data_IF_765140202169
#
_entry.id   IF_765140202169
#
_cell.length_a   1.000
_cell.length_b   1.000
_cell.length_c   1.000
_cell.angle_alpha   90.00
_cell.angle_beta   90.00
_cell.angle_gamma   90.00
#
_symmetry.space_group_name_H-M   'P 1'
#
loop_
_entity.id
_entity.type
_entity.pdbx_description
1 polymer ?
#
# COMPACT_ATOMS: atom_id res chain seq x y z
N UNK A 1 -23.89 4.87 -42.76
CA UNK A 1 -22.79 3.45 -42.79
C UNK A 1 -22.68 3.62 -41.60
N UNK A 2 -22.58 1.64 -41.12
CA UNK A 2 -22.65 1.35 -40.23
C UNK A 2 -20.80 1.13 -40.40
N UNK A 3 -20.50 2.13 -39.03
CA UNK A 3 -18.80 1.93 -39.08
C UNK A 3 -18.48 0.10 -38.45
N UNK A 4 -17.81 0.12 -39.02
CA UNK A 4 -17.16 -1.63 -39.42
C UNK A 4 -16.33 -1.70 -37.84
N UNK A 5 -16.84 -2.46 -37.08
CA UNK A 5 -16.17 -2.43 -35.96
C UNK A 5 -15.13 -3.28 -35.99
N UNK A 6 -13.75 -3.20 -36.00
CA UNK A 6 -12.61 -3.77 -36.50
C UNK A 6 -11.85 -4.44 -35.41
N UNK A 7 -11.02 -5.38 -35.69
CA UNK A 7 -10.17 -6.08 -34.81
C UNK A 7 -9.32 -5.20 -33.46
N UNK A 8 -9.11 -4.52 -34.10
CA UNK A 8 -8.11 -3.25 -33.71
C UNK A 8 -8.85 -2.88 -32.65
N UNK A 9 -10.31 -2.50 -32.65
CA UNK A 9 -11.47 -1.55 -31.51
C UNK A 9 -11.81 -2.61 -30.60
N UNK A 10 -11.89 -4.04 -31.42
CA UNK A 10 -11.82 -5.25 -30.43
C UNK A 10 -11.27 -5.09 -29.18
N UNK A 11 -9.80 -5.54 -29.88
CA UNK A 11 -8.31 -5.48 -28.64
C UNK A 11 -8.70 -4.20 -28.25
N UNK A 12 -8.75 -3.22 -28.45
CA UNK A 12 -8.74 -1.85 -27.92
C UNK A 12 -9.87 -2.10 -26.31
N UNK A 13 -10.89 -2.07 -26.65
CA UNK A 13 -12.08 -1.99 -25.89
C UNK A 13 -11.55 -3.41 -24.68
N UNK A 14 -11.20 -4.76 -25.00
CA UNK A 14 -11.17 -5.92 -23.91
C UNK A 14 -10.00 -5.41 -23.26
N UNK A 15 -8.86 -4.49 -23.65
CA UNK A 15 -7.83 -4.16 -22.60
C UNK A 15 -8.24 -2.94 -21.93
N UNK A 16 -9.04 -2.09 -22.28
CA UNK A 16 -10.00 -0.90 -21.91
C UNK A 16 -10.61 -1.76 -20.40
N UNK A 17 -11.18 -2.16 -20.39
CA UNK A 17 -12.55 -3.45 -19.58
C UNK A 17 -11.09 -4.27 -18.64
N UNK A 18 -10.00 -3.85 -19.18
CA UNK A 18 -8.80 -4.78 -18.43
C UNK A 18 -8.87 -4.58 -17.17
N UNK A 19 -8.24 -3.00 -17.70
CA UNK A 19 -8.11 -2.14 -16.58
C UNK A 19 -9.16 -1.57 -15.80
N UNK A 20 -9.93 -1.18 -16.36
CA UNK A 20 -11.41 -1.26 -15.62
C UNK A 20 -11.44 -1.89 -13.81
N UNK A 21 -11.56 -3.85 -14.79
CA UNK A 21 -11.73 -4.03 -14.20
C UNK A 21 -10.54 -4.69 -12.79
N UNK A 22 -9.33 -4.16 -13.05
CA UNK A 22 -8.15 -3.99 -11.72
C UNK A 22 -8.20 -2.89 -11.57
N UNK A 23 -8.62 -1.90 -11.10
CA UNK A 23 -8.51 -0.81 -10.97
C UNK A 23 -9.76 -0.80 -10.07
N UNK A 24 -11.28 -1.43 -10.01
CA UNK A 24 -12.01 -2.16 -9.17
C UNK A 24 -11.77 -2.96 -8.37
N UNK A 25 -10.64 -3.96 -8.82
CA UNK A 25 -10.48 -4.70 -7.71
C UNK A 25 -9.37 -3.82 -6.92
N UNK A 26 -8.64 -3.25 -7.32
CA UNK A 26 -7.33 -2.39 -6.12
C UNK A 26 -8.39 -1.43 -5.23
N UNK A 27 -9.20 -1.07 -5.97
CA UNK A 27 -9.98 0.03 -4.84
C UNK A 27 -11.14 -0.86 -3.87
N UNK A 28 -11.50 -1.74 -4.64
CA UNK A 28 -12.07 -3.41 -3.46
C UNK A 28 -11.51 -4.38 -2.28
N UNK A 29 -10.23 -3.94 -3.18
CA UNK A 29 -9.14 -4.67 -2.09
C UNK A 29 -8.75 -3.36 -0.90
N UNK A 30 -8.42 -2.37 -1.45
CA UNK A 30 -8.07 -1.52 -0.46
C UNK A 30 -9.49 -1.32 0.74
N UNK A 31 -10.57 -1.21 0.17
CA UNK A 31 -11.57 -0.78 1.42
C UNK A 31 -11.59 -1.89 2.17
N UNK A 32 -11.64 -3.42 1.61
CA UNK A 32 -11.77 -4.67 2.43
C UNK A 32 -10.20 -4.52 3.19
N UNK A 33 -9.50 -4.30 2.98
CA UNK A 33 -7.96 -4.59 3.82
C UNK A 33 -8.36 -3.78 5.03
N UNK A 34 -7.49 -4.94 5.89
CA UNK A 34 -7.26 -4.79 7.43
C UNK A 34 -7.01 -2.91 7.98
N UNK A 35 -6.83 -2.77 9.00
CA UNK A 35 -6.49 -1.56 9.54
C UNK A 35 -5.08 -2.10 9.85
N UNK A 36 -4.29 -1.94 8.71
CA UNK A 36 -2.68 -1.67 8.89
C UNK A 36 -1.93 -0.56 8.33
N UNK A 37 -0.78 -0.17 9.01
CA UNK A 37 0.02 1.35 7.91
C UNK A 37 0.33 0.98 6.89
N UNK A 38 0.73 -0.01 6.38
CA UNK A 38 0.99 -0.40 4.28
C UNK A 38 -0.34 -0.90 3.84
N UNK A 39 -1.29 -1.19 4.27
CA UNK A 39 -2.65 -1.11 3.44
C UNK A 39 -3.37 0.70 3.82
N UNK A 40 -3.29 1.15 4.42
CA UNK A 40 -3.42 2.67 4.60
C UNK A 40 -2.32 3.46 3.33
N UNK A 41 -1.16 3.50 3.67
CA UNK A 41 -0.43 3.89 2.60
C UNK A 41 -0.80 3.69 1.42
N UNK A 42 -0.99 2.25 0.87
CA UNK A 42 -1.32 1.96 -0.38
C UNK A 42 -2.80 2.04 -0.87
N UNK A 43 -4.03 1.99 0.17
CA UNK A 43 -5.06 2.69 0.06
C UNK A 43 -5.28 4.52 0.14
N UNK A 44 -4.35 5.08 0.10
CA UNK A 44 -3.58 6.71 -0.45
C UNK A 44 -3.20 6.46 -1.22
N UNK A 45 -2.41 6.05 -1.80
CA UNK A 45 -1.63 6.27 -3.55
C UNK A 45 -2.33 5.71 -4.44
N UNK A 46 -3.53 4.92 -3.90
CA UNK A 46 -4.86 4.23 -5.10
C UNK A 46 -5.29 5.42 -5.03
N UNK A 47 -6.10 5.99 -3.75
CA UNK A 47 -6.94 7.24 -4.13
C UNK A 47 -6.45 8.24 -4.74
N UNK A 48 -4.98 8.80 -4.54
CA UNK A 48 -4.14 10.37 -5.27
C UNK A 48 -3.98 9.72 -6.70
N UNK A 49 -4.10 8.72 -7.16
CA UNK A 49 -3.66 8.10 -8.69
C UNK A 49 -5.16 7.88 -9.62
N UNK A 50 -6.54 7.40 -8.76
CA UNK A 50 -7.72 7.23 -9.27
C UNK A 50 -8.37 7.68 -10.41
N UNK A 51 -7.84 9.31 -10.35
CA UNK A 51 -8.28 9.68 -11.80
C UNK A 51 -7.22 9.77 -12.83
N UNK A 52 -5.88 9.00 -12.80
CA UNK A 52 -5.13 8.47 -13.57
C UNK A 52 -5.44 6.68 -13.82
N UNK A 53 -5.41 6.10 -13.39
CA UNK A 53 -6.12 5.15 -13.29
C UNK A 53 -7.62 4.79 -14.13
N UNK A 54 -8.29 5.65 -13.93
CA UNK A 54 -9.39 5.22 -14.84
C UNK A 54 -9.63 5.76 -15.85
N UNK A 55 -9.23 5.01 -17.44
CA UNK A 55 -8.88 5.14 -18.47
C UNK A 55 -10.28 5.44 -19.05
N UNK A 56 -11.58 5.17 -19.07
CA UNK A 56 -12.85 5.19 -19.97
C UNK A 56 -13.19 6.51 -20.03
N UNK A 57 -12.50 7.47 -19.81
CA UNK A 57 -13.00 8.85 -19.99
C UNK A 57 -12.02 9.43 -20.67
N UNK A 58 -10.71 8.93 -20.83
CA UNK A 58 -9.61 9.63 -21.68
C UNK A 58 -9.95 9.09 -22.70
N UNK A 59 -10.43 9.69 -23.67
CA UNK A 59 -10.38 10.01 -24.80
C UNK A 59 -9.28 9.65 -25.84
N UNK A 60 -8.91 8.61 -26.30
CA UNK A 60 -8.02 7.73 -26.61
C UNK A 60 -7.31 8.73 -28.00
N UNK A 61 -8.35 9.07 -28.83
CA UNK A 61 -8.27 9.77 -30.13
C UNK A 61 -7.86 11.20 -29.77
N UNK A 62 -7.76 11.94 -28.61
CA UNK A 62 -7.31 13.59 -28.26
C UNK A 62 -5.82 13.56 -29.02
N UNK A 63 -5.85 14.51 -29.15
CA UNK A 63 -4.38 15.17 -29.36
C UNK A 63 -3.40 14.71 -28.42
N UNK A 64 -2.00 14.29 -28.35
CA UNK A 64 -1.17 13.83 -27.37
C UNK A 64 -0.48 15.23 -26.61
N UNK A 65 -0.33 15.19 -25.31
CA UNK A 65 -0.28 16.11 -24.47
C UNK A 65 1.60 15.78 -24.25
N UNK A 66 2.07 16.92 -24.09
CA UNK A 66 3.75 16.67 -23.90
C UNK A 66 3.54 18.34 -23.00
N UNK A 67 4.35 17.75 -22.05
CA UNK A 67 4.43 19.06 -20.90
C UNK A 67 6.35 19.18 -21.31
N UNK A 68 6.25 20.51 -21.31
CA UNK A 68 8.05 21.46 -21.28
C UNK A 68 8.09 21.69 -19.54
N UNK A 69 9.08 20.93 -19.02
CA UNK A 69 9.61 21.04 -17.12
C UNK A 69 11.10 21.19 -17.16
N UNK A 70 11.60 21.84 -16.31
CA UNK A 70 12.86 22.45 -15.70
C UNK A 70 13.03 23.74 -15.17
N UNK A 71 14.06 23.97 -14.81
CA UNK A 71 14.31 25.11 -13.72
C UNK A 71 14.72 26.23 -14.71
N UNK A 72 14.22 27.70 -13.74
CA UNK A 72 14.68 28.79 -14.76
C UNK A 72 15.93 28.83 -15.21
N UNK A 73 15.36 29.47 -16.41
CA UNK A 73 16.85 29.19 -17.34
C UNK A 73 17.73 27.98 -18.14
N UNK A 74 16.59 27.15 -18.00
CA UNK A 74 17.21 25.53 -18.46
C UNK A 74 17.15 25.57 -19.82
N UNK A 75 16.46 26.78 -20.53
CA UNK A 75 16.02 27.37 -22.07
C UNK A 75 15.00 26.24 -22.38
N UNK A 76 13.59 26.09 -21.65
CA UNK A 76 12.39 25.24 -21.49
C UNK A 76 11.74 26.10 -22.34
N UNK A 77 11.49 27.36 -22.42
CA UNK A 77 10.53 27.85 -23.50
C UNK A 77 11.18 28.45 -24.63
N UNK A 78 12.84 28.21 -24.86
CA UNK A 78 13.51 28.42 -26.02
C UNK A 78 13.69 27.10 -26.81
N UNK A 79 13.62 26.06 -26.24
CA UNK A 79 13.37 24.52 -26.75
C UNK A 79 11.94 24.53 -27.45
N UNK A 80 10.63 24.99 -26.42
CA UNK A 80 9.20 25.07 -26.77
C UNK A 80 9.29 26.58 -28.57
N UNK A 81 9.74 27.08 -28.18
CA UNK A 81 9.84 28.32 -29.44
C UNK A 81 10.63 27.74 -30.64
N UNK A 82 11.64 26.85 -30.49
CA UNK A 82 12.27 26.28 -31.05
C UNK A 82 11.63 25.07 -32.24
N UNK A 83 11.21 24.60 -31.43
CA UNK A 83 10.02 23.44 -32.20
C UNK A 83 8.91 23.88 -32.46
N UNK A 84 8.19 24.92 -32.45
CA UNK A 84 7.12 25.84 -33.32
C UNK A 84 7.55 26.72 -33.94
N UNK A 85 9.29 26.77 -34.15
CA UNK A 85 10.11 27.46 -35.34
C UNK A 85 9.78 29.06 -35.38
N UNK A 86 8.78 29.43 -34.06
CA UNK A 86 8.63 30.31 -33.77
C UNK A 86 8.57 31.22 -32.53
N UNK A 87 8.87 32.73 -31.90
CA UNK A 87 8.14 32.65 -30.50
C UNK A 87 7.15 32.87 -30.07
N UNK A 88 6.76 31.85 -29.10
CA UNK A 88 5.37 32.23 -28.82
C UNK A 88 5.80 32.42 -27.23
N UNK A 89 6.31 31.56 -26.51
CA UNK A 89 6.87 31.65 -24.92
C UNK A 89 7.59 32.86 -24.88
N UNK A 90 7.59 33.20 -23.97
CA UNK A 90 8.83 34.40 -23.13
C UNK A 90 9.72 33.72 -22.82
N UNK A 91 10.91 34.06 -23.46
CA UNK A 91 12.34 33.58 -23.28
C UNK A 91 13.83 34.74 -22.90
N UNK A 92 14.67 34.31 -22.15
CA UNK A 92 15.03 35.70 -21.98
C UNK A 92 16.17 35.61 -20.73
N UNK A 93 17.31 36.77 -20.67
CA UNK A 93 17.88 36.29 -19.57
C UNK A 93 17.34 37.59 -18.78
N UNK A 94 17.18 38.87 -19.43
CA UNK A 94 17.17 39.81 -18.22
C UNK A 94 15.87 39.95 -17.39
N UNK A 95 14.51 39.55 -17.23
CA UNK A 95 13.74 39.39 -16.49
C UNK A 95 13.18 37.71 -15.91
N UNK A 96 13.78 37.29 -14.37
CA UNK A 96 13.39 35.82 -14.67
C UNK A 96 12.29 36.08 -13.14
N UNK A 97 11.16 35.33 -13.32
CA UNK A 97 10.41 34.68 -14.00
C UNK A 97 9.86 35.30 -15.39
N UNK A 98 10.25 34.73 -16.61
CA UNK A 98 9.64 34.24 -17.67
C UNK A 98 8.44 34.21 -18.00
N UNK A 99 7.91 33.41 -17.54
CA UNK A 99 7.03 32.57 -17.65
C UNK A 99 6.21 32.29 -16.43
N UNK A 100 5.00 33.55 -16.07
CA UNK A 100 4.08 33.52 -15.20
C UNK A 100 3.07 32.42 -15.34
N UNK A 101 2.50 31.82 -16.38
CA UNK A 101 1.23 31.12 -16.63
C UNK A 101 1.87 29.68 -17.83
N UNK A 102 0.91 28.87 -17.75
CA UNK A 102 1.52 27.79 -18.88
C UNK A 102 0.99 28.21 -20.10
N UNK A 103 2.16 27.85 -20.89
CA UNK A 103 1.52 28.29 -22.55
C UNK A 103 1.17 26.99 -23.50
N UNK A 104 0.32 27.13 -23.72
CA UNK A 104 -0.19 26.28 -25.10
C UNK A 104 -0.66 26.24 -26.30
N UNK A 105 0.32 25.44 -27.11
CA UNK A 105 0.70 25.53 -28.43
C UNK A 105 -0.33 24.65 -29.10
N UNK A 106 -1.98 24.93 -29.53
CA UNK A 106 -2.53 23.60 -30.34
C UNK A 106 -2.67 23.77 -31.80
N UNK A 107 -3.39 22.97 -32.55
CA UNK A 107 -3.53 23.31 -33.98
C UNK A 107 -5.58 24.23 -33.70
N UNK A 108 -5.71 25.10 -34.84
CA UNK A 108 -7.07 25.76 -34.72
C UNK A 108 -7.72 24.33 -34.33
N UNK A 109 -8.23 23.36 -35.15
CA UNK A 109 -8.64 22.41 -34.88
C UNK A 109 -8.94 21.57 -33.97
N UNK A 110 -7.77 21.89 -32.95
CA UNK A 110 -7.79 21.29 -31.75
C UNK A 110 -8.51 21.85 -30.36
N UNK A 111 -9.58 21.60 -29.66
CA UNK A 111 -10.18 21.74 -28.88
C UNK A 111 -9.52 21.50 -27.56
N UNK A 112 -8.72 22.19 -26.38
CA UNK A 112 -7.81 22.02 -26.02
C UNK A 112 -8.55 22.43 -24.04
N UNK A 113 -10.02 22.81 -24.61
CA UNK A 113 -10.25 23.00 -23.15
C UNK A 113 -10.79 21.62 -22.88
N UNK A 114 -10.94 20.07 -22.46
CA UNK A 114 -10.40 19.36 -22.00
C UNK A 114 -9.14 19.02 -21.02
N UNK A 115 -8.23 19.59 -21.58
CA UNK A 115 -7.54 20.18 -20.47
C UNK A 115 -7.66 20.43 -18.48
N UNK A 116 -9.03 21.29 -19.03
CA UNK A 116 -9.91 21.41 -17.59
C UNK A 116 -9.06 23.05 -16.59
N UNK A 117 -8.08 23.56 -17.45
CA UNK A 117 -7.25 24.29 -16.79
C UNK A 117 -7.94 25.55 -16.55
N UNK A 118 -7.57 26.63 -15.60
CA UNK A 118 -7.77 27.80 -15.38
C UNK A 118 -7.65 28.97 -15.87
N UNK A 119 -8.74 29.77 -16.85
CA UNK A 119 -8.07 30.52 -17.95
C UNK A 119 -7.14 31.22 -17.05
N UNK A 120 -7.14 31.65 -16.26
CA UNK A 120 -6.20 32.90 -15.02
C UNK A 120 -4.85 32.31 -15.63
N UNK A 121 -4.30 30.50 -15.60
CA UNK A 121 -3.60 29.89 -15.18
C UNK A 121 -2.98 29.67 -16.51
N UNK A 122 -3.02 29.65 -17.75
CA UNK A 122 -3.11 29.25 -19.39
C UNK A 122 -2.79 30.33 -19.95
N UNK A 123 -2.00 30.17 -21.08
CA UNK A 123 -1.87 30.96 -22.27
C UNK A 123 -2.13 30.81 -23.37
N UNK A 124 -3.35 30.38 -24.48
CA UNK A 124 -3.27 29.49 -25.42
C UNK A 124 -3.00 30.20 -26.96
N UNK A 125 -2.40 29.86 -27.59
CA UNK A 125 -1.69 30.04 -28.77
C UNK A 125 -2.02 28.92 -29.78
N UNK A 126 -3.05 29.30 -31.07
CA UNK A 126 -3.79 28.28 -32.15
C UNK A 126 -2.75 28.67 -33.18
N UNK A 127 -1.97 27.55 -33.71
CA UNK A 127 -1.04 27.75 -34.34
C UNK A 127 -1.15 26.39 -35.69
N UNK A 128 -1.10 27.05 -36.95
CA UNK A 128 -1.74 26.32 -38.05
C UNK A 128 0.15 25.43 -38.57
N UNK A 129 0.27 24.17 -37.51
CA UNK A 129 1.46 23.55 -37.99
C UNK A 129 0.63 22.09 -37.99
N UNK A 130 1.24 21.78 -39.08
CA UNK A 130 0.55 20.03 -38.99
C UNK A 130 0.96 19.08 -37.84
N UNK A 131 1.88 19.05 -37.60
CA UNK A 131 1.90 18.26 -36.45
C UNK A 131 1.23 18.52 -35.04
N UNK A 132 1.23 19.97 -34.68
CA UNK A 132 -0.40 20.01 -33.61
C UNK A 132 -1.69 19.52 -33.54
N UNK A 133 -2.20 18.87 -35.39
CA UNK A 133 -3.20 18.23 -35.17
C UNK A 133 -3.15 17.76 -34.25
N UNK A 134 -2.16 16.78 -34.09
CA UNK A 134 -2.17 15.77 -33.16
C UNK A 134 -1.65 15.84 -31.77
N UNK A 135 -0.91 16.86 -31.64
CA UNK A 135 0.13 17.31 -30.67
C UNK A 135 -0.41 18.51 -29.87
N UNK A 136 -0.18 18.57 -28.57
CA UNK A 136 -0.65 19.67 -27.98
C UNK A 136 1.10 20.25 -27.04
N UNK A 137 1.81 20.97 -27.19
CA UNK A 137 2.73 21.69 -26.92
C UNK A 137 1.89 22.34 -25.23
N UNK A 138 2.61 22.23 -24.31
CA UNK A 138 2.62 23.17 -22.74
C UNK A 138 3.92 23.12 -22.57
N UNK A 139 4.39 24.66 -22.47
CA UNK A 139 5.34 25.35 -21.76
C UNK A 139 4.75 25.60 -20.38
N UNK A 140 5.01 24.79 -19.53
CA UNK A 140 5.11 24.95 -17.94
C UNK A 140 6.21 26.20 -17.14
N UNK A 141 5.17 27.11 -15.96
CA UNK A 141 5.99 27.63 -15.54
C UNK A 141 6.90 26.80 -14.43
N UNK A 142 7.88 27.57 -14.25
CA UNK A 142 9.27 27.40 -13.00
C UNK A 142 8.75 27.25 -11.98
N UNK A 143 9.32 25.99 -11.54
CA UNK A 143 8.46 25.43 -9.91
C UNK A 143 9.36 25.94 -9.13
N UNK A 144 11.03 26.30 -9.96
CA UNK A 144 12.02 26.86 -8.71
C UNK A 144 12.02 28.57 -8.38
N UNK A 145 11.35 28.93 -8.82
CA UNK A 145 11.24 30.27 -8.91
C UNK A 145 10.59 31.18 -7.96
N UNK A 146 10.71 31.66 -7.13
CA UNK A 146 10.07 32.72 -6.38
C UNK A 146 10.21 34.28 -6.38
N UNK A 147 9.35 34.77 -7.07
CA UNK A 147 8.58 36.42 -7.53
C UNK A 147 9.50 37.06 -6.28
N UNK A 148 10.18 37.82 -6.35
CA UNK A 148 10.17 38.80 -4.95
C UNK A 148 9.19 39.73 -5.16
N UNK A 149 8.25 39.96 -5.94
CA UNK A 149 7.13 41.02 -5.89
C UNK A 149 5.86 40.48 -5.47
N UNK A 150 5.57 39.07 -6.11
CA UNK A 150 4.95 38.44 -5.69
C UNK A 150 4.95 37.69 -4.17
N UNK A 151 4.14 37.62 -3.01
CA UNK A 151 4.94 37.17 -1.67
C UNK A 151 4.52 35.64 -1.49
N UNK A 152 3.65 35.20 -2.55
CA UNK A 152 3.43 33.97 -2.92
C UNK A 152 3.86 33.08 -4.16
N UNK A 153 4.46 34.02 -5.60
CA UNK A 153 4.19 33.32 -6.48
C UNK A 153 5.18 32.26 -6.63
N UNK A 154 5.97 31.57 -6.48
CA UNK A 154 6.61 30.12 -5.91
C UNK A 154 5.53 29.49 -5.89
N UNK A 155 4.70 29.38 -4.96
CA UNK A 155 3.76 28.40 -4.63
C UNK A 155 2.39 28.64 -5.73
N UNK A 156 1.91 30.05 -7.03
CA UNK A 156 1.32 29.60 -7.68
C UNK A 156 1.99 29.07 -9.43
N UNK A 157 3.08 28.87 -9.26
CA UNK A 157 3.49 28.43 -9.99
C UNK A 157 3.82 26.78 -10.36
N UNK A 158 4.45 26.44 -8.84
CA UNK A 158 3.84 25.23 -8.76
C UNK A 158 2.84 24.70 -9.05
N UNK A 159 1.96 24.89 -8.14
CA UNK A 159 0.26 24.76 -8.25
C UNK A 159 -0.35 24.41 -9.60
N UNK A 160 0.57 25.74 -10.24
CA UNK A 160 0.07 25.34 -12.37
C UNK A 160 0.66 24.41 -12.60
N UNK A 161 1.98 23.89 -12.15
CA UNK A 161 2.37 22.73 -12.55
C UNK A 161 2.14 21.67 -12.27
N UNK A 162 1.49 21.44 -11.40
CA UNK A 162 0.22 20.42 -10.81
C UNK A 162 -0.70 20.30 -11.40
N UNK A 163 -1.54 21.10 -11.79
CA UNK A 163 -2.74 21.28 -12.43
C UNK A 163 -2.29 20.89 -13.88
N UNK A 164 -1.40 20.74 -14.67
CA UNK A 164 -0.39 20.81 -16.18
C UNK A 164 -0.08 19.33 -16.20
N UNK A 165 0.77 18.69 -15.21
CA UNK A 165 1.77 17.66 -15.04
C UNK A 165 0.16 16.39 -15.11
N UNK A 166 -0.72 16.43 -14.71
CA UNK A 166 -2.04 14.84 -14.91
C UNK A 166 -2.16 14.56 -15.88
N UNK A 167 -2.54 16.05 -16.80
CA UNK A 167 -2.54 15.82 -18.89
C UNK A 167 -1.35 15.64 -19.61
N UNK A 168 -0.35 15.65 -19.27
CA UNK A 168 0.73 15.44 -19.78
C UNK A 168 1.05 13.89 -20.10
N UNK A 169 0.75 13.33 -21.50
CA UNK A 169 1.19 11.94 -21.68
C UNK A 169 2.41 11.70 -21.89
N UNK A 170 3.43 12.91 -22.56
CA UNK A 170 4.93 12.81 -22.51
C UNK A 170 5.67 14.47 -21.76
N UNK A 171 6.44 14.31 -20.83
CA UNK A 171 7.39 15.12 -20.25
C UNK A 171 8.44 15.26 -21.00
N UNK A 172 8.92 16.64 -21.47
CA UNK A 172 10.48 16.78 -21.85
C UNK A 172 10.93 17.59 -20.91
N UNK A 173 12.05 17.18 -20.32
CA UNK A 173 12.92 17.44 -19.23
C UNK A 173 13.66 18.00 -19.37
N UNK A 174 13.80 19.62 -19.49
CA UNK A 174 15.20 20.58 -19.78
C UNK A 174 16.12 20.60 -18.41
N UNK A 175 17.58 20.54 -19.07
CA UNK A 175 18.54 20.44 -18.14
C UNK A 175 19.76 21.68 -18.46
N UNK A 176 20.57 21.82 -17.91
CA UNK A 176 21.94 22.49 -17.81
C UNK A 176 23.07 21.77 -17.35
N UNK A 177 24.31 22.08 -17.73
CA UNK A 177 25.40 21.80 -16.51
C UNK A 177 25.16 21.99 -15.09
N UNK A 178 24.42 22.88 -15.17
CA UNK A 178 24.93 23.69 -13.23
C UNK A 178 23.05 22.98 -12.98
N UNK A 179 22.48 22.74 -13.56
CA UNK A 179 20.51 22.45 -12.82
C UNK A 179 20.21 21.34 -13.42
N UNK A 180 20.78 20.58 -13.19
CA UNK A 180 20.29 19.22 -13.48
C UNK A 180 20.16 18.51 -12.10
N UNK A 181 20.34 18.74 -10.66
CA UNK A 181 20.00 17.84 -10.02
C UNK A 181 19.24 19.05 -9.09
N UNK A 182 18.54 19.77 -9.40
CA UNK A 182 17.00 20.48 -8.72
C UNK A 182 16.47 19.44 -7.96
N UNK A 183 16.32 20.11 -6.62
CA UNK A 183 15.66 19.22 -5.48
C UNK A 183 14.15 19.23 -5.91
N UNK A 184 13.03 20.17 -6.28
CA UNK A 184 11.93 20.58 -6.55
C UNK A 184 11.51 19.84 -7.63
N UNK A 185 12.13 20.16 -8.86
CA UNK A 185 12.01 19.10 -9.83
C UNK A 185 12.00 17.78 -9.70
N UNK A 186 13.17 17.40 -9.22
CA UNK A 186 13.48 15.91 -8.77
C UNK A 186 12.29 15.36 -8.48
N UNK A 187 11.55 15.82 -7.09
CA UNK A 187 10.81 15.51 -6.31
C UNK A 187 9.37 15.14 -7.00
N UNK A 188 9.15 17.00 -7.55
CA UNK A 188 7.49 16.41 -9.17
C UNK A 188 8.14 15.55 -10.04
N UNK A 189 9.17 15.10 -10.42
CA UNK A 189 9.43 14.21 -11.50
C UNK A 189 9.23 13.02 -10.37
N UNK A 190 9.72 12.76 -9.51
CA UNK A 190 9.27 11.28 -8.38
C UNK A 190 7.72 11.04 -8.82
N UNK A 191 6.98 11.84 -7.72
CA UNK A 191 5.86 12.22 -8.17
C UNK A 191 4.34 12.15 -9.39
N UNK A 192 5.54 12.32 -10.58
CA UNK A 192 4.31 12.46 -11.63
C UNK A 192 5.21 11.77 -12.55
N UNK A 193 6.26 11.24 -13.11
CA UNK A 193 7.21 10.39 -13.40
C UNK A 193 6.74 8.70 -13.27
N UNK A 194 5.96 8.01 -12.78
CA UNK A 194 5.30 6.94 -12.62
C UNK A 194 4.40 7.04 -13.64
N UNK A 195 4.83 5.99 -15.28
CA UNK A 195 3.76 5.54 -15.77
C UNK A 195 3.77 6.63 -16.99
N UNK A 196 4.56 7.52 -16.98
CA UNK A 196 4.77 8.74 -18.20
C UNK A 196 6.10 8.41 -18.81
N UNK A 197 6.31 8.54 -19.86
CA UNK A 197 7.30 9.07 -21.21
C UNK A 197 7.92 10.21 -20.59
N UNK A 198 9.20 10.18 -20.52
CA UNK A 198 9.85 11.38 -20.10
C UNK A 198 10.93 11.24 -21.05
N UNK A 199 11.82 12.38 -21.66
CA UNK A 199 12.31 12.80 -22.50
C UNK A 199 13.32 13.19 -22.11
N UNK A 200 14.73 13.80 -22.16
CA UNK A 200 15.89 14.56 -21.24
C UNK A 200 15.89 14.97 -22.43
N UNK A 201 16.46 16.31 -22.29
CA UNK A 201 17.24 17.32 -22.75
C UNK A 201 18.32 18.28 -22.31
N UNK A 202 19.31 17.73 -22.42
CA UNK A 202 21.02 18.83 -21.91
C UNK A 202 20.70 20.06 -23.13
N UNK A 203 20.32 21.29 -22.74
CA UNK A 203 20.21 22.55 -23.05
C UNK A 203 21.54 22.86 -23.40
N UNK A 204 21.65 24.16 -24.07
CA UNK A 204 23.06 25.00 -24.01
C UNK A 204 24.46 24.63 -24.32
N UNK A 205 23.87 23.22 -25.12
CA UNK A 205 25.41 22.63 -25.90
C UNK A 205 26.82 22.98 -26.46
N UNK A 206 26.35 24.35 -26.84
CA UNK A 206 27.07 25.42 -27.15
C UNK A 206 28.43 26.40 -26.33
N UNK A 207 28.09 26.16 -24.65
CA UNK A 207 28.31 26.62 -23.66
C UNK A 207 28.88 25.78 -22.62
N UNK A 208 28.11 25.17 -22.38
CA UNK A 208 27.81 23.58 -20.95
C UNK A 208 28.90 22.61 -21.52
N UNK A 209 29.61 21.67 -20.77
CA UNK A 209 29.94 20.36 -20.90
C UNK A 209 29.06 19.66 -21.32
N UNK A 210 29.45 18.64 -21.46
CA UNK A 210 28.48 17.37 -21.73
C UNK A 210 28.42 16.32 -20.45
N UNK A 211 27.36 17.18 -19.95
CA UNK A 211 27.10 16.08 -18.19
C UNK A 211 25.92 14.56 -18.58
N UNK A 212 25.87 14.24 -19.67
CA UNK A 212 24.76 13.37 -19.88
C UNK A 212 25.17 11.78 -19.10
N UNK A 213 26.42 11.58 -19.08
CA UNK A 213 26.26 10.22 -18.06
C UNK A 213 26.67 10.23 -16.56
N UNK A 214 26.87 11.88 -16.29
CA UNK A 214 26.41 12.14 -14.64
C UNK A 214 24.65 11.96 -14.96
N UNK A 215 24.66 12.99 -15.13
CA UNK A 215 22.61 12.66 -15.35
C UNK A 215 21.94 11.50 -15.52
N UNK A 216 22.54 10.53 -16.17
CA UNK A 216 22.20 9.09 -16.43
C UNK A 216 22.21 8.46 -14.71
N UNK A 217 23.34 8.72 -14.64
CA UNK A 217 23.70 7.83 -13.36
C UNK A 217 22.74 8.76 -12.54
N UNK A 218 22.66 9.96 -11.76
CA UNK A 218 21.64 10.85 -11.27
C UNK A 218 19.68 9.85 -11.21
N UNK A 219 19.35 9.98 -12.44
CA UNK A 219 18.04 9.31 -13.14
C UNK A 219 18.03 7.79 -12.77
N UNK A 220 19.24 6.86 -12.72
CA UNK A 220 18.77 5.59 -12.29
C UNK A 220 18.97 5.01 -10.63
N UNK A 221 19.71 6.46 -10.46
CA UNK A 221 19.22 6.52 -8.64
C UNK A 221 18.06 7.23 -8.30
N UNK A 222 17.39 7.47 -9.00
CA UNK A 222 16.00 7.90 -9.20
C UNK A 222 14.99 7.25 -9.39
N UNK A 223 15.41 5.92 -9.82
CA UNK A 223 15.10 4.83 -10.79
C UNK A 223 14.11 5.05 -11.80
N UNK A 224 14.70 6.27 -12.45
CA UNK A 224 14.13 6.70 -13.70
C UNK A 224 15.28 5.92 -14.99
N UNK A 225 14.91 5.11 -15.64
CA UNK A 225 15.18 4.52 -16.70
C UNK A 225 15.35 5.55 -18.15
N UNK A 226 16.08 6.00 -18.57
CA UNK A 226 16.04 7.44 -19.48
C UNK A 226 16.83 5.99 -20.85
N UNK A 227 16.45 6.09 -21.52
CA UNK A 227 17.16 5.60 -22.66
C UNK A 227 18.01 6.22 -23.64
N UNK A 228 17.70 7.25 -24.05
CA UNK A 228 18.51 8.40 -24.69
C UNK A 228 18.24 9.49 -24.06
N UNK A 229 19.39 10.42 -23.89
CA UNK A 229 19.46 11.90 -23.36
C UNK A 229 20.19 13.34 -24.79
N UNK A 230 19.47 13.46 -25.11
CA UNK A 230 19.40 14.77 -26.40
C UNK A 230 20.09 15.80 -25.90
N UNK A 231 21.01 16.18 -26.80
CA UNK A 231 22.23 17.36 -26.23
C UNK A 231 22.50 18.14 -27.30
N UNK A 232 21.54 19.53 -27.84
CA UNK A 232 21.63 20.28 -28.68
C UNK A 232 21.59 21.82 -27.87
N UNK A 233 22.03 22.86 -28.62
CA UNK A 233 21.56 24.39 -28.37
C UNK A 233 20.39 25.00 -28.82
N UNK A 234 18.73 24.73 -28.01
CA UNK A 234 17.97 24.98 -28.86
C UNK A 234 18.09 26.44 -28.68
N UNK A 235 18.85 27.81 -28.57
CA UNK A 235 18.55 28.82 -28.70
C UNK A 235 19.49 29.04 -30.66
N UNK A 236 20.46 28.39 -30.77
CA UNK A 236 21.12 28.25 -32.08
C UNK A 236 19.82 27.27 -32.66
N UNK A 237 19.45 26.16 -32.50
CA UNK A 237 18.30 25.88 -33.36
C UNK A 237 17.23 26.73 -33.85
N UNK A 238 16.74 27.65 -33.17
CA UNK A 238 15.48 28.80 -33.77
C UNK A 238 16.13 29.66 -34.11
N UNK A 239 17.74 30.37 -34.23
CA UNK A 239 18.12 31.32 -35.09
C UNK A 239 18.44 30.38 -36.06
N UNK A 240 19.02 29.71 -36.40
CA UNK A 240 18.72 28.85 -37.46
C UNK A 240 17.62 28.52 -38.53
N UNK A 241 16.71 28.47 -37.71
CA UNK A 241 15.25 28.63 -38.20
C UNK A 241 15.00 29.84 -38.19
N UNK A 242 14.80 30.61 -37.82
CA UNK A 242 14.59 31.82 -38.37
C UNK A 242 15.50 32.68 -39.72
N UNK A 243 16.38 32.10 -39.97
CA UNK A 243 17.45 32.49 -40.97
C UNK A 243 17.21 31.61 -41.98
N UNK A 244 16.53 30.57 -42.02
CA UNK A 244 16.49 29.56 -42.67
C UNK A 244 17.66 28.39 -43.13
N UNK A 245 18.30 28.50 -42.14
CA UNK A 245 19.52 27.58 -41.87
C UNK A 245 19.13 25.97 -41.43
N UNK A 246 20.23 24.82 -41.69
CA UNK A 246 19.91 23.80 -41.66
C UNK A 246 20.07 23.85 -39.67
N UNK A 247 19.34 22.98 -39.53
CA UNK A 247 19.48 23.06 -37.61
C UNK A 247 20.77 21.58 -37.15
N UNK A 248 20.99 21.75 -36.25
CA UNK A 248 22.25 20.55 -35.63
C UNK A 248 21.07 19.26 -35.64
N UNK A 249 21.58 17.90 -36.11
CA UNK A 249 21.57 16.61 -36.37
C UNK A 249 20.93 16.38 -34.77
N UNK A 250 20.96 16.54 -33.92
CA UNK A 250 20.73 16.33 -32.48
C UNK A 250 19.23 17.28 -32.58
N UNK A 251 18.93 18.06 -32.86
CA UNK A 251 17.34 18.60 -32.76
C UNK A 251 16.94 18.20 -33.73
N UNK A 252 17.27 17.81 -34.60
CA UNK A 252 16.48 17.27 -36.25
C UNK A 252 16.14 15.76 -35.44
N UNK A 253 16.90 15.03 -34.88
CA UNK A 253 16.48 13.87 -34.20
C UNK A 253 15.47 13.87 -32.84
N UNK A 254 15.19 14.86 -32.66
CA UNK A 254 14.38 14.96 -31.54
C UNK A 254 13.59 15.80 -31.85
N UNK A 255 13.14 16.30 -33.03
CA UNK A 255 11.93 17.19 -33.62
C UNK A 255 11.56 16.07 -34.36
N UNK A 256 12.28 15.03 -34.84
CA UNK A 256 11.54 14.08 -36.05
C UNK A 256 11.20 12.93 -35.21
N UNK A 257 11.59 12.68 -33.80
CA UNK A 257 10.73 12.01 -32.86
C UNK A 257 9.45 12.39 -32.54
N UNK A 258 9.33 13.79 -32.02
CA UNK A 258 8.20 14.49 -31.88
C UNK A 258 6.91 14.45 -32.89
N UNK A 259 7.70 14.60 -33.92
CA UNK A 259 6.46 15.04 -35.13
C UNK A 259 5.98 13.91 -36.05
N UNK A 260 6.97 12.30 -35.86
CA UNK A 260 6.78 11.44 -36.73
C UNK A 260 6.66 10.32 -35.71
N UNK A 261 7.26 10.25 -34.92
CA UNK A 261 7.60 9.45 -34.07
C UNK A 261 5.94 9.12 -33.22
N UNK A 262 6.24 10.10 -31.46
CA UNK A 262 5.07 10.82 -31.16
C UNK A 262 3.90 10.87 -31.78
N UNK A 263 3.67 11.67 -32.51
CA UNK A 263 2.19 12.69 -33.27
C UNK A 263 1.15 11.56 -34.02
N UNK A 264 2.22 10.98 -34.91
CA UNK A 264 1.33 10.19 -36.06
C UNK A 264 1.05 8.60 -35.79
N UNK A 265 1.49 7.59 -35.01
CA UNK A 265 1.18 6.38 -34.95
C UNK A 265 1.45 6.07 -33.11
N UNK A 266 1.70 6.73 -32.62
CA UNK A 266 2.19 6.01 -31.10
C UNK A 266 1.66 6.76 -30.30
N UNK A 267 0.24 7.89 -29.83
CA UNK A 267 -0.59 7.98 -29.37
C UNK A 267 -1.23 6.60 -28.15
N UNK A 268 -1.83 5.83 -28.95
CA UNK A 268 -2.50 4.52 -28.31
C UNK A 268 -1.46 4.01 -27.61
N UNK A 269 -0.39 3.76 -28.31
CA UNK A 269 1.16 2.88 -28.05
C UNK A 269 1.26 3.50 -26.31
N UNK A 270 1.56 4.82 -26.90
CA UNK A 270 2.05 5.91 -25.69
C UNK A 270 1.37 5.78 -24.44
N UNK A 271 -0.19 5.98 -24.67
CA UNK A 271 -1.07 6.01 -23.54
C UNK A 271 -1.15 4.43 -22.67
N UNK A 272 -1.10 3.18 -23.50
CA UNK A 272 -1.26 2.25 -23.28
C UNK A 272 0.14 1.71 -22.31
N UNK A 273 1.00 2.11 -22.88
CA UNK A 273 2.68 1.85 -21.71
C UNK A 273 2.22 2.78 -20.93
N UNK A 274 2.29 3.80 -20.95
CA UNK A 274 1.94 4.91 -19.41
C UNK A 274 1.18 4.44 -18.68
N UNK A 275 -0.11 3.81 -19.05
CA UNK A 275 -0.32 2.99 -17.79
C UNK A 275 -0.06 1.89 -17.96
N UNK A 276 0.19 0.85 -18.41
CA UNK A 276 0.96 -0.60 -17.97
C UNK A 276 1.79 -0.32 -16.99
N UNK A 277 3.20 1.33 -16.93
CA UNK A 277 3.76 1.46 -16.69
C UNK A 277 3.03 1.77 -15.20
N UNK A 278 2.33 2.81 -15.16
CA UNK A 278 1.40 3.19 -14.00
C UNK A 278 0.97 2.23 -13.12
N UNK A 279 0.35 1.47 -13.37
CA UNK A 279 -0.25 -0.24 -12.82
C UNK A 279 1.32 -1.20 -12.33
N UNK A 280 2.27 -1.14 -13.02
CA UNK A 280 3.12 -2.14 -12.47
C UNK A 280 4.47 -1.18 -11.49
N UNK A 281 4.28 -0.03 -11.75
CA UNK A 281 4.50 0.73 -10.58
C UNK A 281 4.06 0.61 -8.93
N UNK A 282 2.43 1.29 -9.57
CA UNK A 282 1.74 1.03 -8.25
C UNK A 282 1.66 -0.23 -7.25
N UNK A 283 1.69 -1.11 -8.37
CA UNK A 283 1.87 -2.70 -7.65
C UNK A 283 2.79 -2.76 -6.86
N UNK A 284 4.05 -2.10 -7.47
CA UNK A 284 5.82 -2.71 -6.40
C UNK A 284 5.53 -1.62 -5.58
N UNK A 285 5.20 -0.30 -5.39
CA UNK A 285 5.08 0.49 -4.27
C UNK A 285 4.44 -0.10 -3.65
N UNK A 286 3.11 -0.71 -3.58
CA UNK A 286 1.99 -1.44 -3.10
C UNK A 286 2.60 -2.99 -2.13
N UNK A 287 3.29 -3.52 -2.70
CA UNK A 287 3.97 -4.53 -2.44
C UNK A 287 5.22 -4.81 -1.62
N UNK A 288 6.13 -3.48 -2.11
CA UNK A 288 7.18 -3.47 -1.51
C UNK A 288 7.33 -2.94 0.44
N UNK A 289 6.57 -2.17 0.88
CA UNK A 289 6.14 -2.19 1.87
C UNK A 289 5.50 -3.11 2.80
N UNK A 290 4.30 -3.93 1.93
CA UNK A 290 4.18 -5.34 2.61
C UNK A 290 4.94 -6.38 3.14
N UNK A 291 5.82 -6.39 1.87
CA UNK A 291 7.11 -7.79 1.85
C UNK A 291 8.34 -7.59 2.60
N UNK A 292 8.29 -6.25 3.08
CA UNK A 292 9.22 -5.72 4.09
C UNK A 292 9.01 -6.17 5.44
N UNK A 293 7.78 -6.23 5.84
CA UNK A 293 7.23 -6.84 6.98
C UNK A 293 6.48 -7.86 7.16
N UNK A 294 6.37 -8.98 6.32
CA UNK A 294 5.44 -10.12 5.89
C UNK A 294 6.83 -11.03 7.01
N UNK A 295 8.18 -10.89 7.18
CA UNK A 295 8.98 -11.87 7.83
C UNK A 295 8.50 -11.64 9.54
N UNK A 296 8.37 -10.27 9.96
CA UNK A 296 7.73 -10.20 11.44
C UNK A 296 6.61 -10.37 11.31
N UNK A 297 5.60 -10.79 10.57
CA UNK A 297 4.40 -11.14 10.71
C UNK A 297 4.27 -12.66 11.00
N UNK A 298 5.46 -13.42 9.69
CA UNK A 298 5.34 -14.82 9.90
C UNK A 298 6.21 -15.31 11.78
N UNK A 299 6.88 -14.26 11.97
CA UNK A 299 7.51 -14.57 13.66
C UNK A 299 6.61 -14.42 14.93
N UNK A 300 5.34 -13.35 14.15
CA UNK A 300 3.95 -13.32 15.18
C UNK A 300 3.10 -14.28 14.95
N UNK A 301 2.74 -15.06 14.08
CA UNK A 301 2.26 -16.13 13.87
C UNK A 301 2.84 -17.14 14.45
N UNK A 302 3.78 -17.26 14.05
CA UNK A 302 4.87 -18.80 14.93
C UNK A 302 5.19 -18.55 16.25
N UNK A 303 5.16 -17.36 16.96
CA UNK A 303 5.17 -17.66 18.26
C UNK A 303 3.74 -17.69 18.87
N UNK A 304 2.41 -17.21 18.35
CA UNK A 304 1.56 -17.28 19.00
C UNK A 304 0.98 -18.65 18.64
N UNK A 305 1.21 -19.54 17.79
CA UNK A 305 1.24 -20.97 17.64
C UNK A 305 2.20 -21.95 18.71
N UNK A 306 3.27 -21.53 18.85
CA UNK A 306 3.85 -21.59 19.77
C UNK A 306 3.21 -21.76 21.35
N UNK A 307 3.13 -20.37 21.68
CA UNK A 307 2.78 -20.08 23.36
C UNK A 307 1.12 -20.67 22.81
N UNK A 308 -0.01 -20.85 21.99
CA UNK A 308 -1.17 -21.54 21.82
C UNK A 308 -0.64 -23.32 22.41
N UNK A 309 0.14 -24.35 21.91
CA UNK A 309 0.62 -25.24 21.77
C UNK A 309 0.88 -25.31 23.96
N UNK A 310 2.13 -24.02 24.16
CA UNK A 310 2.59 -24.27 25.42
C UNK A 310 1.28 -24.31 26.64
N UNK A 311 0.21 -23.23 26.62
CA UNK A 311 -0.71 -23.21 26.81
C UNK A 311 -1.58 -24.25 27.00
N UNK A 312 -2.06 -24.57 26.06
CA UNK A 312 -2.80 -26.25 25.90
C UNK A 312 -2.24 -27.31 26.48
N UNK A 313 -0.97 -27.54 26.09
CA UNK A 313 -0.20 -28.26 27.38
C UNK A 313 -0.04 -28.20 28.78
N UNK A 314 -0.03 -26.83 29.46
CA UNK A 314 0.14 -26.48 30.52
C UNK A 314 -1.33 -26.64 31.32
N UNK A 315 -2.07 -26.49 30.37
CA UNK A 315 -3.86 -26.34 31.26
C UNK A 315 -4.12 -28.02 31.05
N UNK A 316 -3.80 -28.81 29.93
CA UNK A 316 -4.25 -30.63 29.82
C UNK A 316 -3.31 -31.12 30.81
N UNK A 317 -1.86 -30.92 31.42
CA UNK A 317 -1.28 -31.38 32.62
C UNK A 317 -1.68 -31.14 33.60
N UNK A 318 -1.93 -29.56 34.17
CA UNK A 318 -2.66 -29.10 35.56
C UNK A 318 -4.41 -30.10 35.69
N UNK A 319 -4.88 -30.17 34.58
CA UNK A 319 -6.16 -30.82 34.76
C UNK A 319 -5.74 -32.44 34.97
N UNK A 320 -5.32 -33.09 34.28
CA UNK A 320 -4.87 -34.38 34.41
C UNK A 320 -4.18 -34.43 36.31
N UNK A 321 -3.15 -33.81 36.46
CA UNK A 321 -3.13 -33.79 38.03
C UNK A 321 -4.44 -33.49 38.85
N UNK A 322 -5.06 -32.64 38.20
CA UNK A 322 -6.26 -33.00 39.11
C UNK A 322 -7.51 -33.85 39.36
N UNK A 323 -7.04 -34.37 38.28
CA UNK A 323 -8.19 -35.44 37.70
C UNK A 323 -7.31 -36.67 38.79
N UNK A 324 -6.16 -36.98 38.43
CA UNK A 324 -5.96 -38.04 39.76
C UNK A 324 -5.79 -37.58 40.83
N UNK A 325 -5.52 -36.17 41.58
CA UNK A 325 -5.93 -35.57 42.81
C UNK A 325 -7.11 -36.35 43.38
N UNK A 326 -8.20 -35.98 42.12
CA UNK A 326 -9.51 -36.24 43.03
C UNK A 326 -10.13 -37.34 42.34
N UNK A 327 -8.99 -38.50 42.05
CA UNK A 327 -9.43 -39.96 41.24
C UNK A 327 -10.50 -41.01 42.17
N UNK A 328 -10.44 -40.33 43.44
CA UNK A 328 -11.65 -41.21 44.21
C UNK A 328 -12.68 -40.43 44.46
N UNK A 329 -12.71 -39.19 44.44
CA UNK A 329 -13.68 -38.82 44.34
C UNK A 329 -14.80 -38.60 43.08
N UNK A 330 -14.05 -38.58 41.82
CA UNK A 330 -14.40 -39.01 40.15
C UNK A 330 -14.99 -39.78 40.01
N UNK A 331 -14.33 -41.15 40.77
CA UNK A 331 -15.01 -42.89 40.65
C UNK A 331 -15.93 -42.78 41.33
N UNK A 332 -16.18 -42.38 42.43
CA UNK A 332 -17.63 -42.43 43.55
C UNK A 332 -18.66 -41.55 42.73
N UNK A 333 -18.48 -40.58 42.00
CA UNK A 333 -19.36 -39.66 41.46
C UNK A 333 -19.74 -40.44 40.08
N UNK A 334 -19.12 -40.67 39.55
CA UNK A 334 -19.30 -41.03 37.82
C UNK A 334 -20.14 -42.51 38.12
N UNK A 335 -19.34 -43.51 39.59
CA UNK A 335 -20.65 -44.44 39.58
C UNK A 335 -21.64 -44.29 40.64
N UNK A 336 -21.77 -43.67 40.97
CA UNK A 336 -23.69 -42.47 41.39
C UNK A 336 -24.01 -42.79 40.44
N UNK A 337 -23.60 -42.00 39.36
CA UNK A 337 -24.65 -41.41 38.06
C UNK A 337 -24.75 -42.59 36.91
N UNK A 338 -23.75 -43.38 36.79
CA UNK A 338 -23.75 -44.49 36.36
C UNK A 338 -25.33 -45.47 36.89
N UNK A 339 -24.83 -45.59 38.22
CA UNK A 339 -26.37 -46.27 38.99
C UNK A 339 -27.91 -45.89 39.03
N UNK A 340 -27.42 -44.41 39.01
CA UNK A 340 -28.97 -43.15 38.78
C UNK A 340 -29.21 -43.50 36.85
N UNK A 341 -28.32 -44.10 36.12
CA UNK A 341 -28.95 -43.48 34.48
C UNK A 341 -29.30 -45.01 34.29
N UNK A 342 -28.57 -45.95 35.08
CA UNK A 342 -28.78 -47.65 34.88
C UNK A 342 -29.98 -48.49 35.19
N UNK A 343 -30.73 -47.46 36.65
CA UNK A 343 -32.12 -48.11 37.00
C UNK A 343 -31.75 -49.28 37.89
N UNK A 344 -32.45 -50.04 38.05
CA UNK A 344 -32.60 -51.13 38.76
C UNK A 344 -32.09 -52.99 38.06
N UNK A 345 -31.25 -52.93 37.19
CA UNK A 345 -30.62 -53.90 36.67
C UNK A 345 -29.60 -54.70 37.31
N UNK A 346 -29.22 -56.09 37.24
CA UNK A 346 -28.19 -56.84 37.65
C UNK A 346 -26.94 -56.30 38.14
N UNK A 347 -26.61 -55.52 36.86
CA UNK A 347 -25.25 -55.04 37.18
C UNK A 347 -24.87 -53.24 37.97
N UNK A 348 -26.20 -53.05 37.86
CA UNK A 348 -26.30 -51.77 39.57
C UNK A 348 -26.45 -52.56 40.51
N UNK A 349 -26.78 -53.44 40.59
CA UNK A 349 -26.97 -54.27 41.81
C UNK A 349 -25.66 -54.99 42.22
N UNK A 350 -24.97 -55.32 41.43
CA UNK A 350 -23.14 -55.31 41.46
C UNK A 350 -22.26 -54.29 41.61
N UNK A 351 -22.46 -52.97 41.10
CA UNK A 351 -21.92 -52.03 41.42
C UNK A 351 -22.61 -51.61 42.72
N UNK A 352 -23.58 -51.63 43.10
CA UNK A 352 -24.13 -51.24 44.51
C UNK A 352 -23.27 -52.39 46.20
N UNK A 353 -23.24 -53.86 45.19
CA UNK A 353 -22.67 -54.46 46.21
C UNK A 353 -20.78 -54.31 46.19
N UNK A 354 -20.41 -53.76 45.06
CA UNK A 354 -19.15 -53.35 45.19
C UNK A 354 -18.62 -51.88 45.67
N UNK A 355 -19.76 -51.00 45.64
CA UNK A 355 -19.59 -49.80 46.55
C UNK A 355 -20.09 -50.51 48.28
N UNK A 356 -20.60 -51.02 48.63
CA UNK A 356 -20.89 -51.62 49.37
C UNK A 356 -20.14 -52.28 50.40
N UNK A 357 -19.44 -52.88 49.70
CA UNK A 357 -18.04 -53.89 50.41
C UNK A 357 -17.03 -53.27 51.19
N UNK A 358 -16.73 -51.71 50.72
CA UNK A 358 -15.77 -51.02 51.42
C UNK A 358 -16.62 -50.89 52.93
N UNK A 359 -18.23 -50.64 52.97
CA UNK A 359 -18.69 -49.88 54.08
C UNK A 359 -19.07 -51.28 54.89
N UNK A 360 -19.24 -52.19 54.41
CA UNK A 360 -19.34 -54.05 55.41
C UNK A 360 -17.86 -54.10 55.93
N UNK A 361 -16.92 -54.22 55.19
CA UNK A 361 -15.71 -53.71 56.19
C UNK A 361 -15.32 -53.00 57.54
N UNK A 362 -15.89 -51.81 57.59
CA UNK A 362 -16.22 -51.10 58.49
C UNK A 362 -17.43 -51.27 59.44
N UNK A 363 -18.05 -52.02 59.04
CA UNK A 363 -19.48 -52.66 60.19
C UNK A 363 -19.30 -53.80 61.07
N UNK A 364 -18.26 -54.47 60.07
CA UNK A 364 -17.47 -55.73 60.91
C UNK A 364 -16.45 -55.36 62.17
N UNK A 365 -15.93 -53.49 61.95
CA UNK A 365 -15.33 -53.55 63.20
C UNK A 365 -15.97 -53.20 64.12
N UNK A 366 -17.52 -52.13 64.02
CA UNK A 366 -18.52 -52.16 64.76
C UNK A 366 -18.83 -53.74 65.51
N UNK A 367 -19.03 -54.69 64.89
CA UNK A 367 -19.32 -56.01 65.38
C UNK A 367 -18.54 -56.28 66.67
N UNK A 368 -17.74 -55.84 66.79
CA UNK A 368 -16.48 -56.35 68.09
C UNK A 368 -16.58 -55.68 69.06
N UNK A 369 -17.32 -54.72 69.18
CA UNK A 369 -18.28 -53.90 70.49
C UNK A 369 -18.82 -54.25 71.48
N UNK A 370 -18.09 -55.07 72.29
CA UNK A 370 -18.91 -55.74 73.83
C UNK A 370 -19.52 -54.92 75.06
N UNK A 371 -19.22 -53.53 74.68
CA UNK A 371 -20.06 -52.80 75.95
C UNK A 371 -20.47 -51.44 75.59
N UNK A 372 -21.35 -51.04 76.27
CA UNK A 372 -22.35 -49.51 75.84
C UNK A 372 -21.29 -48.87 75.82
N UNK A 373 -20.03 -48.37 76.36
CA UNK A 373 -19.22 -47.24 76.34
C UNK A 373 -18.38 -47.25 74.90
N UNK A 374 -18.22 -48.49 75.01
CA UNK A 374 -17.13 -48.20 73.60
C UNK A 374 -17.84 -48.20 71.85
N UNK A 375 -19.41 -49.09 72.23
CA UNK A 375 -20.79 -48.46 71.01
C UNK A 375 -21.11 -46.81 71.02
N UNK A 376 -20.81 -45.91 71.90
CA UNK A 376 -20.79 -44.49 71.90
C UNK A 376 -19.82 -43.80 71.36
N UNK A 377 -18.57 -44.52 71.58
CA UNK A 377 -17.32 -44.10 71.28
C UNK A 377 -17.21 -44.33 69.71
N UNK A 378 -17.24 -45.58 69.06
CA UNK A 378 -17.60 -46.03 68.21
C UNK A 378 -18.20 -45.46 67.24
N UNK A 379 -19.67 -45.44 67.81
CA UNK A 379 -20.50 -43.99 67.05
C UNK A 379 -20.13 -42.77 66.48
N UNK A 380 -19.55 -41.98 67.71
CA UNK A 380 -19.20 -41.25 67.77
C UNK A 380 -17.95 -40.43 66.86
N UNK A 381 -16.92 -41.96 66.78
CA UNK A 381 -16.30 -41.84 65.60
C UNK A 381 -16.40 -41.94 64.34
N UNK A 382 -17.65 -42.70 64.29
CA UNK A 382 -18.18 -43.04 62.54
C UNK A 382 -18.89 -42.00 62.54
N UNK A 383 -19.60 -40.99 62.86
CA UNK A 383 -20.13 -39.67 62.62
C UNK A 383 -19.41 -38.61 62.46
N UNK A 384 -18.39 -38.62 63.59
CA UNK A 384 -16.88 -37.85 63.28
C UNK A 384 -16.68 -37.77 62.15
N UNK A 385 -15.77 -38.88 61.55
CA UNK A 385 -15.39 -39.11 60.12
C UNK A 385 -16.33 -38.92 58.91
N UNK A 386 -18.01 -39.54 59.10
CA UNK A 386 -18.93 -39.08 58.16
C UNK A 386 -19.34 -37.83 58.09
N UNK A 387 -19.43 -36.97 59.19
CA UNK A 387 -18.88 -35.17 58.88
C UNK A 387 -17.80 -34.86 58.54
N UNK A 388 -16.53 -35.47 58.49
CA UNK A 388 -15.42 -35.23 58.45
C UNK A 388 -15.00 -35.26 56.82
N UNK A 389 -15.68 -36.63 56.09
CA UNK A 389 -15.94 -36.80 54.78
C UNK A 389 -16.61 -35.60 54.15
N UNK A 390 -18.16 -35.60 54.57
CA UNK A 390 -18.74 -34.33 54.01
C UNK A 390 -18.27 -33.24 54.24
N UNK A 391 -17.63 -32.61 54.93
CA UNK A 391 -16.64 -31.16 54.94
C UNK A 391 -15.18 -31.44 53.60
N UNK A 392 -15.08 -32.76 53.82
CA UNK A 392 -14.01 -32.65 53.02
C UNK A 392 -14.47 -32.74 51.31
N UNK A 393 -15.64 -33.68 51.26
CA UNK A 393 -16.21 -32.99 50.37
C UNK A 393 -16.46 -31.77 49.40
N UNK A 394 -17.11 -31.11 50.82
CA UNK A 394 -17.89 -29.72 50.37
C UNK A 394 -16.22 -28.94 50.18
N UNK A 395 -15.42 -28.77 50.85
CA UNK A 395 -13.91 -28.18 50.82
C UNK A 395 -13.50 -28.23 49.49
N UNK A 396 -13.49 -29.98 49.19
CA UNK A 396 -12.91 -29.87 47.54
C UNK A 396 -14.01 -29.62 46.00
N UNK A 397 -15.40 -29.50 46.61
CA UNK A 397 -15.86 -29.26 45.39
C UNK A 397 -15.73 -27.49 45.84
N UNK A 398 -15.58 -26.68 46.83
CA UNK A 398 -15.23 -25.51 46.82
C UNK A 398 -14.08 -25.09 46.78
N UNK A 399 -12.99 -25.69 46.62
CA UNK A 399 -11.54 -25.57 46.11
C UNK A 399 -12.02 -26.36 44.45
N UNK A 400 -12.44 -26.44 43.95
CA UNK A 400 -12.45 -26.73 42.83
C UNK A 400 -13.45 -25.84 41.71
N UNK A 401 -14.11 -24.85 42.44
CA UNK A 401 -14.70 -23.33 42.20
C UNK A 401 -13.79 -22.59 42.39
N UNK A 402 -12.53 -22.97 43.52
CA UNK A 402 -12.51 -21.21 44.09
C UNK A 402 -10.93 -20.68 43.59
N UNK A 403 -10.27 -21.81 42.98
CA UNK A 403 -8.94 -21.68 43.09
C UNK A 403 -8.76 -22.17 41.66
N UNK A 404 -9.31 -22.02 40.51
CA UNK A 404 -8.02 -21.94 39.55
C UNK A 404 -7.24 -20.67 39.84
N UNK A 405 -5.92 -21.18 40.05
CA UNK A 405 -4.74 -20.30 39.72
C UNK A 405 -4.60 -19.20 39.18
N UNK A 406 -5.31 -18.44 38.94
CA UNK A 406 -5.22 -17.00 37.59
C UNK A 406 -3.83 -16.82 37.68
N UNK A 407 -3.17 -16.55 38.81
CA UNK A 407 -2.27 -16.04 39.17
C UNK A 407 -0.42 -16.29 38.14
N UNK A 408 -0.68 -17.98 37.94
CA UNK A 408 0.61 -18.23 37.51
C UNK A 408 0.01 -18.60 36.09
N UNK A 409 -1.39 -17.90 35.59
CA UNK A 409 -1.28 -18.11 33.74
C UNK A 409 -1.42 -16.68 33.70
N UNK A 410 -1.26 -15.64 34.49
CA UNK A 410 -1.31 -14.93 34.67
C UNK A 410 0.16 -13.71 34.25
N UNK A 411 1.01 -14.86 34.76
CA UNK A 411 2.13 -14.72 34.50
C UNK A 411 3.09 -14.98 33.06
N UNK A 412 2.33 -15.89 32.59
CA UNK A 412 2.80 -16.57 31.43
C UNK A 412 2.10 -16.13 30.48
N UNK A 413 0.83 -15.02 30.78
CA UNK A 413 -0.03 -14.26 29.80
C UNK A 413 0.91 -13.30 29.49
N UNK A 414 1.46 -12.11 30.63
CA UNK A 414 1.98 -11.33 30.69
C UNK A 414 3.81 -11.48 30.12
N UNK A 415 4.34 -12.46 30.41
CA UNK A 415 5.67 -12.68 29.62
C UNK A 415 5.46 -13.03 27.81
N UNK A 416 4.46 -13.87 27.96
CA UNK A 416 3.99 -14.14 25.77
C UNK A 416 3.53 -12.55 25.21
N UNK A 417 2.80 -12.06 26.25
CA UNK A 417 2.40 -10.92 25.92
C UNK A 417 3.59 -9.85 25.31
N UNK A 418 4.57 -9.85 26.38
CA UNK A 418 6.25 -8.95 26.53
C UNK A 418 6.57 -9.04 24.97
N UNK A 419 6.52 -10.74 24.97
CA UNK A 419 7.35 -10.98 23.28
C UNK A 419 6.43 -10.38 22.44
N UNK A 420 5.35 -10.98 22.38
CA UNK A 420 4.36 -10.57 20.74
C UNK A 420 4.98 -9.29 20.92
N UNK A 421 4.30 -8.25 21.77
CA UNK A 421 4.28 -6.68 21.77
C UNK A 421 5.45 -6.23 20.84
N UNK A 422 7.08 -7.09 21.25
CA UNK A 422 8.02 -6.56 20.40
C UNK A 422 7.80 -6.90 19.20
N UNK A 423 7.67 -8.03 18.62
CA UNK A 423 6.78 -8.49 17.13
C UNK A 423 6.16 -7.66 16.25
N UNK A 424 4.64 -7.36 17.40
CA UNK A 424 4.25 -6.36 16.86
C UNK A 424 4.44 -5.21 16.38
N UNK A 425 5.19 -4.40 17.39
CA UNK A 425 5.80 -2.90 17.08
C UNK A 425 6.53 -3.09 15.62
N UNK A 426 7.26 -4.43 15.35
CA UNK A 426 8.17 -4.73 14.21
C UNK A 426 7.76 -4.89 12.91
N UNK A 427 6.13 -5.48 13.30
CA UNK A 427 5.35 -5.55 12.38
C UNK A 427 4.66 -4.14 12.13
N UNK A 428 4.71 -3.47 13.08
CA UNK A 428 3.61 -2.10 12.99
C UNK A 428 1.74 -2.28 13.34
N UNK A 429 2.10 -3.25 13.61
CA UNK A 429 0.00 -3.83 13.96
C UNK A 429 0.22 -3.50 15.46
N UNK A 430 -1.21 -2.44 15.07
CA UNK A 430 -1.75 -2.64 16.74
C UNK A 430 -2.40 -3.63 17.19
N UNK A 431 -2.02 -3.93 18.61
CA UNK A 431 -2.83 -4.82 19.66
C UNK A 431 -4.22 -4.47 19.18
N UNK A 432 -5.40 -5.15 19.51
CA UNK A 432 -6.52 -4.96 19.82
C UNK A 432 -6.92 -4.25 21.15
N UNK A 433 -7.49 -4.09 21.24
CA UNK A 433 -8.02 -3.18 22.26
C UNK A 433 -8.66 -4.27 23.50
N UNK A 434 -8.16 -4.24 24.70
CA UNK A 434 -8.48 -5.19 25.46
C UNK A 434 -9.96 -4.87 25.89
N UNK A 435 -10.73 -6.10 25.95
CA UNK A 435 -11.96 -5.85 26.20
C UNK A 435 -12.00 -5.54 27.63
N UNK A 436 -12.62 -4.36 28.01
CA UNK A 436 -12.75 -3.81 29.07
C UNK A 436 -13.70 -4.84 30.19
#
# INVERSE_FOLDING_TARGET
>A
MADRFTKADWEREHLLAGFDRLHDKLVEWARQAPAWPPFDEAGGLIARLDARLRVPEIDLDRALVVGFLGGSGTGKSTLYNALLGRRVSRAGKEHRPMTRRAVVACHPDVDPSFLGLDADSIEIHQINIPFLEQMILIDCPDPDTQDPDDGDGGRRHLDILRAVLPHCDVMVHTVTSQKYKSHVVGQELRKNAPGRQILFVQTHAAIDPDNRDDLRKYLDALGLRVPEIYRFDAAEALARQEGGEPVDDQFARFRDLLEHELASRARHRIRRANLLGLYGWLLSAIKAPIASRLDAVAKVEATMARERARMASKIGARMNERIDANRRLWRGRVLRQLNQAWGAGPLAGLIGLWSAAGSLVRSLILLRVRTPTQAVLAGGLAASQLVAEKWRERRAASALVAEADLGLIEGDLSAARAVLQGYLADAEIQPPASPE
#
